data_IF_565635981066
#
_entry.id   IF_565635981066
#
_cell.length_a   1.000
_cell.length_b   1.000
_cell.length_c   1.000
_cell.angle_alpha   90.00
_cell.angle_beta   90.00
_cell.angle_gamma   90.00
#
_symmetry.space_group_name_H-M   'P 1'
#
loop_
_entity.id
_entity.type
_entity.pdbx_description
1 polymer ?
#
# COMPACT_ATOMS: atom_id res chain seq x y z
N UNK A 1 -11.54 -5.08 -29.83
CA UNK A 1 -11.82 -5.36 -28.72
C UNK A 1 -10.02 -5.36 -28.22
N UNK A 2 -9.24 -5.69 -27.27
CA UNK A 2 -7.79 -5.55 -26.50
C UNK A 2 -7.57 -6.82 -25.63
N UNK A 3 -7.24 -7.67 -26.11
CA UNK A 3 -7.00 -9.18 -25.25
C UNK A 3 -5.58 -9.34 -24.50
N UNK A 4 -5.78 -9.09 -23.59
CA UNK A 4 -4.68 -9.14 -22.49
C UNK A 4 -4.34 -10.79 -21.84
N UNK A 5 -3.36 -11.78 -22.19
CA UNK A 5 -3.38 -12.37 -21.67
C UNK A 5 -1.93 -12.54 -20.51
N UNK A 6 -2.64 -12.97 -19.17
CA UNK A 6 -1.96 -12.94 -18.27
C UNK A 6 -0.92 -14.31 -18.13
N UNK A 7 0.35 -13.97 -18.26
CA UNK A 7 1.40 -15.07 -18.35
C UNK A 7 2.28 -14.41 -17.34
N UNK A 8 2.09 -13.32 -16.74
CA UNK A 8 3.04 -13.17 -15.22
C UNK A 8 2.61 -13.24 -13.96
N UNK A 9 3.51 -14.37 -13.42
CA UNK A 9 2.71 -15.03 -12.23
C UNK A 9 2.20 -14.15 -11.22
N UNK A 10 1.09 -14.07 -10.62
CA UNK A 10 0.57 -13.37 -9.38
C UNK A 10 1.31 -13.55 -8.15
N UNK A 11 2.67 -12.99 -7.68
CA UNK A 11 2.98 -13.69 -6.55
C UNK A 11 3.73 -11.77 -5.83
N UNK A 12 4.21 -11.87 -4.90
CA UNK A 12 4.41 -10.65 -3.91
C UNK A 12 5.85 -9.83 -4.71
N UNK A 13 6.15 -9.93 -5.75
CA UNK A 13 7.22 -8.77 -6.38
C UNK A 13 6.66 -7.60 -6.63
N UNK A 14 7.36 -7.09 -6.32
CA UNK A 14 6.65 -5.35 -7.10
C UNK A 14 6.25 -5.18 -8.15
N UNK A 15 6.89 -5.66 -9.09
CA UNK A 15 6.71 -5.46 -10.70
C UNK A 15 5.17 -6.55 -10.85
N UNK A 16 4.95 -7.80 -10.01
CA UNK A 16 3.77 -8.58 -10.20
C UNK A 16 2.33 -7.34 -9.59
N UNK A 17 2.83 -6.88 -8.84
CA UNK A 17 1.78 -6.75 -7.53
C UNK A 17 1.16 -4.64 -8.28
N UNK A 18 2.52 -4.39 -8.64
CA UNK A 18 2.15 -2.78 -10.10
C UNK A 18 0.83 -3.12 -11.06
N UNK A 19 1.52 -4.45 -11.88
CA UNK A 19 0.97 -4.37 -13.05
C UNK A 19 -0.52 -5.16 -12.75
N UNK A 20 -0.72 -5.95 -12.04
CA UNK A 20 -2.11 -6.63 -11.12
C UNK A 20 -2.84 -5.92 -10.20
N UNK A 21 -2.21 -4.39 -10.43
CA UNK A 21 -3.06 -3.49 -9.75
C UNK A 21 -3.35 -2.55 -10.36
N UNK A 22 -2.53 -2.27 -11.66
CA UNK A 22 -3.01 -1.44 -12.91
C UNK A 22 -4.27 -2.48 -13.59
N UNK A 23 -4.23 -3.84 -13.53
CA UNK A 23 -5.24 -4.36 -14.65
C UNK A 23 -6.38 -4.24 -13.76
N UNK A 24 -6.37 -4.75 -12.69
CA UNK A 24 -7.40 -4.58 -11.43
C UNK A 24 -8.27 -3.28 -11.35
N UNK A 25 -7.39 -2.56 -11.13
CA UNK A 25 -8.40 -0.84 -11.54
C UNK A 25 -8.75 -0.78 -12.81
N UNK A 26 -8.48 -1.10 -13.87
CA UNK A 26 -8.94 -0.91 -15.51
C UNK A 26 -10.45 -1.88 -15.28
N UNK A 27 -10.29 -2.96 -14.91
CA UNK A 27 -11.21 -3.89 -14.37
C UNK A 27 -12.45 -3.12 -13.70
N UNK A 28 -12.16 -2.70 -12.20
CA UNK A 28 -13.18 -1.86 -11.31
C UNK A 28 -14.07 -1.02 -12.07
N UNK A 29 -13.41 -0.38 -13.11
CA UNK A 29 -13.74 1.02 -13.85
C UNK A 29 -14.77 0.58 -14.93
N UNK A 30 -14.65 -0.41 -14.62
CA UNK A 30 -15.85 -1.11 -16.11
C UNK A 30 -15.52 -1.36 -17.60
N UNK A 31 -13.73 -1.18 -17.54
CA UNK A 31 -13.48 -0.84 -19.12
C UNK A 31 -13.11 -2.62 -19.35
N UNK A 32 -12.91 -3.65 -18.73
CA UNK A 32 -12.78 -4.92 -19.10
C UNK A 32 -14.27 -5.66 -19.34
N UNK A 33 -14.91 -6.30 -20.60
CA UNK A 33 -15.57 -6.99 -20.87
C UNK A 33 -15.87 -8.18 -20.45
N UNK A 34 -14.53 -8.81 -20.21
CA UNK A 34 -14.58 -10.17 -19.55
C UNK A 34 -13.10 -10.19 -18.95
N UNK A 35 -13.18 -11.10 -17.90
CA UNK A 35 -11.69 -11.47 -17.39
C UNK A 35 -11.80 -12.48 -16.60
N UNK A 36 -10.84 -12.98 -16.22
CA UNK A 36 -10.65 -14.16 -15.54
C UNK A 36 -8.61 -14.34 -15.14
N UNK A 37 -8.44 -15.04 -14.04
CA UNK A 37 -6.93 -15.34 -14.03
C UNK A 37 -5.97 -15.85 -15.10
N UNK A 38 -6.27 -15.86 -16.74
CA UNK A 38 -5.86 -16.24 -16.86
C UNK A 38 -5.59 -14.96 -18.25
N UNK A 39 -6.90 -14.27 -18.61
CA UNK A 39 -7.08 -13.24 -19.39
C UNK A 39 -8.23 -12.16 -19.63
N UNK A 40 -7.62 -11.19 -20.18
CA UNK A 40 -8.22 -9.87 -19.65
C UNK A 40 -9.19 -9.84 -21.03
N UNK A 41 -10.23 -9.23 -21.34
CA UNK A 41 -10.69 -8.39 -22.87
C UNK A 41 -11.30 -6.85 -22.36
N UNK A 42 -10.09 -5.94 -23.08
CA UNK A 42 -10.83 -4.64 -22.83
C UNK A 42 -11.36 -3.99 -23.80
N UNK A 43 -12.04 -2.85 -24.13
CA UNK A 43 -12.57 -2.12 -24.83
C UNK A 43 -10.94 -1.55 -25.53
N UNK A 44 -11.35 -0.93 -26.58
CA UNK A 44 -9.77 -0.33 -27.77
C UNK A 44 -9.46 0.83 -26.52
N UNK A 45 -10.26 1.60 -26.18
CA UNK A 45 -10.30 2.72 -26.14
C UNK A 45 -9.65 2.86 -24.14
N UNK A 46 -9.66 1.68 -23.25
CA UNK A 46 -9.57 1.59 -22.23
C UNK A 46 -8.81 2.37 -21.64
N UNK A 47 -7.57 2.63 -22.10
CA UNK A 47 -6.70 3.51 -21.63
C UNK A 47 -6.94 4.50 -21.95
N UNK A 48 -7.43 5.12 -23.01
CA UNK A 48 -7.76 6.53 -23.35
C UNK A 48 -8.83 7.43 -22.00
N UNK A 49 -9.89 6.33 -22.00
CA UNK A 49 -11.09 6.31 -20.99
C UNK A 49 -10.48 6.57 -19.27
N UNK A 50 -9.42 5.88 -19.10
CA UNK A 50 -9.05 5.23 -17.88
C UNK A 50 -8.00 6.75 -17.04
N UNK A 51 -7.23 7.35 -18.26
CA UNK A 51 -6.43 8.26 -18.61
C UNK A 51 -6.73 9.77 -18.03
N UNK A 52 -8.53 9.97 -18.63
CA UNK A 52 -8.96 10.87 -18.67
C UNK A 52 -10.13 10.99 -17.56
N UNK A 53 -9.87 9.91 -16.71
CA UNK A 53 -11.03 9.96 -15.83
C UNK A 53 -9.59 10.07 -14.22
N UNK A 54 -8.60 10.25 -14.34
CA UNK A 54 -7.90 10.50 -13.63
C UNK A 54 -7.78 12.01 -12.64
N UNK A 55 -8.22 11.05 -10.97
CA UNK A 55 -8.35 12.57 -10.48
C UNK A 55 -7.22 12.44 -9.32
N UNK A 56 -6.91 13.10 -8.52
CA UNK A 56 -6.13 13.25 -7.54
C UNK A 56 -4.60 12.66 -7.45
N UNK A 57 -4.14 12.85 -8.83
CA UNK A 57 -2.55 12.45 -9.22
C UNK A 57 -1.27 13.52 -8.65
N UNK A 58 -1.96 14.94 -8.27
CA UNK A 58 -0.83 15.85 -7.71
C UNK A 58 -0.59 15.65 -6.80
N UNK A 59 -0.96 14.56 -5.71
CA UNK A 59 -0.48 13.56 -4.37
C UNK A 59 0.96 12.60 -4.70
N UNK A 60 1.18 12.69 -6.14
CA UNK A 60 2.12 11.60 -6.58
C UNK A 60 3.34 11.96 -6.94
N UNK A 61 3.88 12.43 -5.94
CA UNK A 61 5.80 13.31 -6.01
C UNK A 61 6.19 12.28 -6.13
N UNK A 62 6.73 11.36 -6.87
CA UNK A 62 7.38 10.52 -6.92
C UNK A 62 8.46 10.88 -8.12
N UNK A 63 9.86 11.25 -7.61
CA UNK A 63 10.72 11.08 -8.73
C UNK A 63 11.56 10.45 -9.31
N UNK A 64 11.40 10.22 -10.59
CA UNK A 64 11.80 9.83 -11.51
C UNK A 64 13.51 9.32 -11.57
N UNK A 65 14.09 8.50 -11.01
CA UNK A 65 15.20 8.42 -10.67
C UNK A 65 16.24 7.73 -12.37
N UNK A 66 17.65 8.07 -11.74
CA UNK A 66 18.39 7.45 -13.16
C UNK A 66 18.61 8.22 -14.46
N UNK A 67 18.47 7.16 -15.17
CA UNK A 67 18.30 7.36 -16.61
C UNK A 67 17.28 6.63 -17.29
N UNK A 68 15.81 6.78 -16.00
CA UNK A 68 14.50 6.53 -16.62
C UNK A 68 14.43 8.23 -17.80
N UNK A 69 13.47 7.78 -18.72
CA UNK A 69 13.16 8.28 -19.57
C UNK A 69 12.06 8.19 -20.33
N UNK A 70 11.30 7.21 -19.56
CA UNK A 70 10.27 7.10 -19.63
C UNK A 70 9.00 8.44 -19.94
N UNK A 71 9.30 9.22 -19.23
CA UNK A 71 8.26 10.54 -19.19
C UNK A 71 8.64 11.65 -20.77
N UNK A 72 9.63 10.92 -21.78
CA UNK A 72 9.87 11.62 -23.13
C UNK A 72 9.85 10.36 -23.56
N UNK A 73 10.17 9.25 -23.60
CA UNK A 73 10.11 7.99 -24.39
C UNK A 73 8.52 7.41 -24.49
N UNK A 74 8.18 7.49 -23.76
CA UNK A 74 6.50 7.10 -23.77
C UNK A 74 5.78 8.25 -24.47
N UNK A 75 5.91 9.48 -24.44
CA UNK A 75 4.90 10.20 -25.78
C UNK A 75 5.59 10.23 -26.79
N UNK A 76 7.35 9.77 -27.10
CA UNK A 76 7.56 9.63 -28.40
C UNK A 76 7.02 8.40 -29.13
N UNK A 77 6.79 7.78 -28.38
CA UNK A 77 6.20 6.13 -28.74
C UNK A 77 4.53 6.35 -29.31
N UNK A 78 3.94 7.42 -28.74
CA UNK A 78 2.73 7.54 -29.10
C UNK A 78 2.61 8.54 -30.03
N UNK A 79 3.92 9.21 -30.91
CA UNK A 79 3.83 10.61 -32.04
C UNK A 79 3.76 11.63 -31.54
N UNK A 80 4.03 11.95 -30.07
CA UNK A 80 3.92 13.34 -29.07
C UNK A 80 5.35 13.65 -28.80
N UNK A 81 6.11 14.07 -29.59
CA UNK A 81 7.73 13.94 -29.47
C UNK A 81 8.30 15.38 -28.79
N UNK A 82 7.16 16.13 -29.01
CA UNK A 82 6.87 17.88 -28.78
C UNK A 82 6.60 17.88 -27.15
N UNK A 83 6.25 17.17 -26.23
CA UNK A 83 5.70 16.84 -24.99
C UNK A 83 6.96 16.88 -24.20
N UNK A 84 6.98 17.80 -23.34
CA UNK A 84 8.33 18.51 -22.36
C UNK A 84 7.49 17.82 -21.16
N UNK A 85 8.20 16.63 -20.28
CA UNK A 85 6.95 16.11 -18.58
C UNK A 85 8.31 15.96 -17.93
N UNK A 86 8.15 16.44 -16.92
CA UNK A 86 9.37 17.01 -15.49
C UNK A 86 9.79 14.95 -15.15
N UNK A 87 10.76 14.78 -14.94
CA UNK A 87 11.04 13.42 -13.62
C UNK A 87 10.38 13.57 -12.54
N UNK A 88 8.85 13.48 -12.52
CA UNK A 88 8.11 13.81 -11.27
C UNK A 88 7.02 13.01 -11.80
N UNK A 89 6.35 11.80 -11.19
CA UNK A 89 5.23 11.06 -11.72
C UNK A 89 3.68 11.67 -11.61
N UNK A 90 4.08 13.11 -11.00
CA UNK A 90 2.76 13.71 -10.75
C UNK A 90 2.66 14.32 -12.44
N UNK A 91 3.62 15.24 -12.89
CA UNK A 91 3.95 15.70 -13.95
C UNK A 91 4.05 14.68 -15.41
N UNK A 92 4.15 13.92 -15.26
CA UNK A 92 3.51 12.13 -16.09
C UNK A 92 2.52 12.36 -15.80
N UNK A 93 1.73 12.19 -14.77
CA UNK A 93 0.41 11.99 -14.88
C UNK A 93 -0.33 13.05 -15.44
N UNK A 94 -0.47 14.45 -15.17
CA UNK A 94 -1.43 15.46 -15.64
C UNK A 94 -0.80 15.75 -17.37
N UNK A 95 0.49 14.94 -17.69
CA UNK A 95 0.39 15.30 -19.77
C UNK A 95 -0.07 13.56 -19.90
N UNK A 96 -0.48 12.23 -19.29
CA UNK A 96 -0.94 11.77 -19.64
C UNK A 96 -2.21 12.08 -19.80
N UNK A 97 -3.16 12.72 -18.61
CA UNK A 97 -4.41 12.91 -18.58
C UNK A 97 -4.94 14.11 -19.59
N UNK A 98 -3.94 15.27 -19.89
CA UNK A 98 -4.38 15.93 -20.87
C UNK A 98 -3.81 15.39 -21.84
N UNK A 99 -3.57 14.42 -22.53
CA UNK A 99 -3.26 13.86 -23.76
C UNK A 99 -3.80 12.33 -23.70
N UNK A 100 -4.88 12.25 -22.98
CA UNK A 100 -5.75 10.85 -22.87
C UNK A 100 -6.29 10.55 -24.36
N UNK A 101 -6.54 11.40 -25.16
CA UNK A 101 -7.69 10.71 -26.58
C UNK A 101 -6.36 10.49 -27.65
N UNK A 102 -5.33 10.29 -26.74
CA UNK A 102 -4.14 9.52 -28.02
C UNK A 102 -3.81 8.37 -27.55
N UNK A 103 -4.03 7.88 -26.34
CA UNK A 103 -3.56 6.51 -26.03
C UNK A 103 -4.51 5.14 -26.52
N UNK A 104 -4.33 5.10 -27.72
CA UNK A 104 -5.48 3.95 -27.94
C UNK A 104 -4.39 2.95 -28.23
N UNK A 105 -4.54 1.37 -28.00
CA UNK A 105 -4.38 0.35 -27.89
C UNK A 105 -4.42 -0.05 -29.89
N UNK A 106 -3.19 -0.31 -30.58
CA UNK A 106 -3.31 -0.56 -32.07
C UNK A 106 -3.58 -2.18 -32.30
N UNK A 107 -2.77 -2.51 -31.10
CA UNK A 107 -2.78 -4.27 -30.99
C UNK A 107 -4.20 -4.74 -30.16
N UNK A 108 -4.62 -5.76 -31.25
CA UNK A 108 -5.89 -6.98 -30.31
C UNK A 108 -5.32 -7.78 -29.89
N UNK A 109 -3.67 -7.55 -29.52
CA UNK A 109 -3.71 -9.20 -28.42
C UNK A 109 -2.19 -7.99 -27.66
N UNK A 110 -2.47 -8.28 -26.01
CA UNK A 110 -1.07 -8.23 -25.23
C UNK A 110 -0.19 -9.06 -24.56
N UNK A 111 0.70 -9.54 -24.08
CA UNK A 111 1.30 -10.66 -23.66
C UNK A 111 2.21 -10.40 -22.45
N UNK A 112 1.27 -10.69 -21.50
CA UNK A 112 2.27 -10.45 -20.06
C UNK A 112 2.92 -11.50 -19.77
N UNK A 113 3.41 -12.51 -20.64
CA UNK A 113 4.37 -13.56 -20.28
C UNK A 113 6.22 -13.19 -20.26
N UNK A 114 6.98 -13.02 -19.27
CA UNK A 114 8.16 -12.75 -19.51
C UNK A 114 8.78 -13.30 -20.60
N UNK A 115 10.08 -12.88 -21.82
CA UNK A 115 10.72 -13.24 -22.69
C UNK A 115 11.98 -13.01 -22.17
N UNK A 116 12.98 -13.98 -21.80
CA UNK A 116 14.53 -13.89 -21.42
C UNK A 116 14.89 -13.86 -22.82
N UNK A 117 16.11 -12.51 -22.64
CA UNK A 117 16.87 -12.71 -23.58
C UNK A 117 18.08 -12.01 -23.43
N UNK A 118 19.44 -12.83 -23.75
CA UNK A 118 20.37 -12.62 -22.45
C UNK A 118 20.28 -12.28 -21.41
N UNK A 119 20.69 -10.69 -20.89
CA UNK A 119 20.43 -9.78 -19.94
C UNK A 119 19.24 -9.12 -19.59
N UNK A 120 18.20 -9.50 -20.33
CA UNK A 120 17.16 -8.16 -20.66
C UNK A 120 16.27 -9.30 -20.42
N UNK A 121 14.78 -9.13 -19.83
CA UNK A 121 13.23 -9.46 -19.73
C UNK A 121 13.05 -8.25 -20.39
N UNK A 122 11.49 -9.09 -21.53
CA UNK A 122 10.84 -8.52 -22.38
C UNK A 122 9.58 -9.03 -21.66
N UNK A 123 8.66 -7.76 -22.02
CA UNK A 123 6.91 -8.07 -21.59
C UNK A 123 6.63 -7.55 -22.97
N UNK A 124 5.84 -8.43 -23.66
CA UNK A 124 5.08 -7.59 -24.62
C UNK A 124 5.48 -6.85 -26.10
N UNK A 125 6.88 -7.30 -26.52
CA UNK A 125 7.85 -7.03 -27.22
C UNK A 125 8.88 -7.75 -27.48
N UNK A 126 9.91 -7.38 -28.86
CA UNK A 126 10.24 -8.53 -29.36
C UNK A 126 12.06 -7.95 -29.08
N UNK A 127 12.45 -6.79 -29.21
CA UNK A 127 13.62 -6.07 -29.14
C UNK A 127 13.44 -4.94 -27.49
N UNK A 128 14.63 -4.55 -26.95
CA UNK A 128 15.17 -3.39 -25.91
C UNK A 128 14.73 -2.09 -26.66
N UNK A 129 14.68 -1.62 -28.09
CA UNK A 129 14.96 -0.60 -28.34
C UNK A 129 13.20 -0.12 -28.36
N UNK A 130 12.05 -1.57 -28.85
CA UNK A 130 10.69 -1.12 -28.84
C UNK A 130 10.44 -0.77 -27.56
N UNK A 131 10.80 -1.52 -26.63
CA UNK A 131 10.29 -1.32 -25.19
C UNK A 131 10.97 0.26 -23.57
N UNK A 132 10.15 0.55 -23.23
CA UNK A 132 10.55 1.30 -22.08
C UNK A 132 10.90 0.74 -21.00
N UNK A 133 11.86 1.19 -20.53
CA UNK A 133 12.49 1.01 -18.76
C UNK A 133 11.85 1.49 -17.66
N UNK A 134 11.44 1.34 -16.83
CA UNK A 134 11.32 1.95 -15.15
C UNK A 134 11.87 1.44 -14.27
N UNK A 135 12.73 2.58 -13.16
CA UNK A 135 13.55 1.75 -12.46
C UNK A 135 12.44 1.18 -11.11
N UNK A 136 11.03 2.05 -11.04
CA UNK A 136 9.95 1.47 -9.73
C UNK A 136 9.84 0.38 -10.51
N UNK A 137 9.86 -0.37 -11.56
CA UNK A 137 9.45 -2.16 -12.01
C UNK A 137 10.61 -2.77 -12.19
N UNK A 138 11.63 -2.59 -11.27
CA UNK A 138 13.25 -3.30 -11.30
C UNK A 138 13.90 -3.00 -10.05
N UNK A 139 12.70 -2.68 -8.98
CA UNK A 139 13.06 -2.42 -7.48
C UNK A 139 13.71 -3.76 -6.73
N UNK A 140 13.12 -4.88 -7.13
CA UNK A 140 13.24 -6.69 -7.13
C UNK A 140 14.88 -6.86 -7.65
N UNK A 141 15.66 -6.63 -6.62
CA UNK A 141 16.83 -7.18 -7.45
C UNK A 141 17.14 -8.89 -7.58
N UNK A 142 16.35 -9.36 -7.47
CA UNK A 142 16.05 -11.29 -8.15
C UNK A 142 14.45 -10.83 -8.50
N UNK A 143 14.47 -10.91 -9.78
CA UNK A 143 13.04 -10.39 -10.50
C UNK A 143 12.14 -12.60 -10.19
N UNK A 144 12.67 -12.72 -9.50
CA UNK A 144 11.87 -14.25 -9.23
C UNK A 144 12.18 -15.45 -10.39
N UNK A 145 13.32 -15.41 -10.40
CA UNK A 145 13.96 -16.31 -11.53
C UNK A 145 15.23 -16.49 -11.00
N UNK A 146 15.01 -17.26 -9.81
CA UNK A 146 16.19 -17.85 -9.83
C UNK A 146 16.48 -19.51 -10.30
N UNK A 147 17.61 -19.48 -11.47
CA UNK A 147 17.79 -21.24 -11.33
C UNK A 147 19.55 -21.70 -11.37
N UNK A 148 19.61 -22.98 -10.95
CA UNK A 148 20.63 -23.50 -10.69
C UNK A 148 21.74 -23.30 -11.81
N UNK A 149 21.00 -23.80 -12.91
CA UNK A 149 21.58 -24.09 -13.91
C UNK A 149 21.61 -22.87 -14.76
N UNK A 150 21.57 -21.56 -14.80
CA UNK A 150 21.76 -20.45 -15.46
C UNK A 150 22.89 -19.40 -14.31
N UNK A 151 23.70 -18.30 -14.84
CA UNK A 151 23.89 -17.23 -14.25
C UNK A 151 23.45 -16.52 -14.16
N UNK A 152 22.39 -16.61 -13.26
CA UNK A 152 21.07 -15.54 -13.37
C UNK A 152 20.69 -15.36 -11.76
N UNK A 153 21.23 -16.35 -11.34
CA UNK A 153 21.89 -16.11 -9.55
C UNK A 153 22.09 -14.70 -9.34
N UNK A 154 22.98 -14.32 -9.80
CA UNK A 154 23.81 -13.45 -10.00
C UNK A 154 23.98 -12.31 -10.79
N UNK A 155 22.99 -12.45 -11.20
CA UNK A 155 22.84 -11.13 -13.25
C UNK A 155 21.22 -10.47 -12.70
N UNK A 156 22.09 -8.99 -12.39
CA UNK A 156 20.72 -7.50 -12.77
C UNK A 156 19.81 -8.12 -13.95
N UNK A 157 18.93 -8.41 -14.49
CA UNK A 157 18.56 -8.82 -15.73
C UNK A 157 17.62 -7.02 -15.72
N UNK A 158 17.53 -6.47 -16.94
CA UNK A 158 16.94 -5.34 -17.15
C UNK A 158 15.64 -5.59 -17.63
N UNK A 159 13.97 -5.14 -17.36
CA UNK A 159 13.27 -5.19 -18.02
C UNK A 159 12.74 -4.42 -18.73
N UNK A 160 12.07 -4.96 -20.47
CA UNK A 160 11.56 -3.70 -20.87
C UNK A 160 10.19 -3.94 -21.42
N UNK A 161 9.38 -3.20 -21.05
CA UNK A 161 7.94 -3.38 -21.28
C UNK A 161 7.53 -2.27 -22.94
N UNK A 162 5.94 -2.87 -23.21
CA UNK A 162 5.74 -2.29 -24.53
C UNK A 162 4.63 -0.70 -23.58
N UNK A 163 4.90 -0.08 -24.74
CA UNK A 163 4.63 1.11 -24.01
C UNK A 163 2.50 1.01 -23.43
N UNK A 164 1.92 0.62 -24.17
CA UNK A 164 0.56 -0.42 -23.63
C UNK A 164 1.00 -0.55 -21.92
N UNK A 165 1.74 -1.59 -21.71
CA UNK A 165 1.66 -1.97 -20.56
C UNK A 165 3.12 -1.14 -19.60
N UNK A 166 3.35 -0.34 -19.99
CA UNK A 166 3.72 0.96 -18.98
C UNK A 166 2.42 1.48 -18.45
N UNK A 167 1.39 1.91 -19.45
CA UNK A 167 0.29 2.74 -19.14
C UNK A 167 -0.69 1.74 -18.09
N UNK A 168 -0.67 0.53 -18.14
CA UNK A 168 -1.16 -0.10 -17.09
C UNK A 168 -0.46 -0.26 -15.90
N UNK A 169 1.02 -0.46 -15.92
CA UNK A 169 2.13 -0.31 -14.73
C UNK A 169 1.64 1.38 -14.08
N UNK A 170 1.78 2.10 -14.92
CA UNK A 170 1.47 3.46 -14.11
C UNK A 170 0.09 3.85 -13.23
N UNK A 171 -0.73 2.91 -14.14
CA UNK A 171 -2.02 3.00 -13.39
C UNK A 171 -2.43 1.81 -11.91
N UNK A 172 -1.34 1.46 -12.48
CA UNK A 172 -0.93 0.34 -11.00
C UNK A 172 -0.62 1.36 -9.70
N UNK A 173 0.81 2.11 -10.14
CA UNK A 173 1.10 3.40 -9.30
C UNK A 173 0.37 3.79 -8.46
N UNK A 174 -0.58 4.92 -9.23
CA UNK A 174 -1.65 5.94 -9.29
C UNK A 174 -2.73 4.90 -8.06
N UNK A 175 -2.80 3.38 -8.66
CA UNK A 175 -4.12 2.91 -7.75
C UNK A 175 -3.80 2.71 -5.90
N UNK A 176 -2.45 2.16 -6.44
CA UNK A 176 -1.62 1.44 -4.92
C UNK A 176 -1.14 2.65 -4.06
N UNK A 177 -0.75 4.03 -4.39
CA UNK A 177 0.39 4.89 -3.99
C UNK A 177 -0.67 5.44 -2.86
N UNK A 178 -0.14 5.29 -1.64
CA UNK A 178 -0.59 5.79 -0.16
C UNK A 178 -0.18 7.11 -0.27
N UNK A 179 1.16 7.10 0.16
CA UNK A 179 1.85 8.61 0.91
C UNK A 179 3.24 8.84 0.80
N UNK A 180 3.62 9.51 0.73
CA UNK A 180 5.11 9.99 0.84
C UNK A 180 5.77 10.64 2.44
N UNK A 181 6.38 10.15 2.78
CA UNK A 181 7.23 10.55 3.82
C UNK A 181 8.48 11.08 3.97
N UNK A 182 8.68 12.39 4.40
CA UNK A 182 10.10 13.11 4.27
C UNK A 182 10.84 13.08 5.75
N UNK A 183 12.02 12.35 6.46
CA UNK A 183 12.24 11.97 7.04
C UNK A 183 13.42 12.82 7.33
N UNK A 184 13.69 13.49 8.25
CA UNK A 184 15.26 14.07 8.84
C UNK A 184 16.45 12.93 8.43
N UNK A 185 17.20 13.01 7.84
CA UNK A 185 18.36 12.18 7.45
C UNK A 185 19.75 12.88 7.50
N UNK A 186 20.83 12.82 7.88
CA UNK A 186 22.51 13.08 8.47
C UNK A 186 22.54 14.17 6.51
N UNK A 187 22.14 13.54 5.56
CA UNK A 187 22.17 13.98 4.45
C UNK A 187 21.25 15.19 3.76
N UNK A 188 20.07 15.33 4.50
CA UNK A 188 19.12 15.85 4.31
C UNK A 188 17.49 15.31 4.68
N UNK A 189 16.67 15.38 3.81
CA UNK A 189 15.81 14.61 3.63
C UNK A 189 15.58 13.43 3.42
N UNK A 190 15.23 11.88 3.87
CA UNK A 190 14.89 10.76 2.82
C UNK A 190 13.19 11.12 2.44
N UNK A 191 12.96 10.22 1.76
CA UNK A 191 11.55 10.27 1.01
C UNK A 191 11.52 9.23 1.36
N UNK A 192 10.22 8.62 1.88
CA UNK A 192 10.03 7.08 1.38
C UNK A 192 8.47 7.26 1.03
N UNK A 193 8.38 6.33 0.11
CA UNK A 193 6.85 6.32 -0.83
C UNK A 193 6.05 4.59 0.20
N UNK A 194 5.13 4.98 0.26
CA UNK A 194 4.55 3.65 0.44
C UNK A 194 3.23 3.39 0.04
N UNK A 195 2.93 2.29 -0.56
CA UNK A 195 2.51 1.55 -1.70
C UNK A 195 0.85 0.08 -1.27
N UNK A 196 -0.20 -0.07 -1.12
CA UNK A 196 -0.67 -0.51 -0.52
C UNK A 196 -1.41 -1.44 -2.08
N UNK A 197 -1.14 -2.85 -1.72
CA UNK A 197 -1.40 -4.03 -2.92
C UNK A 197 -2.63 -4.60 -2.36
N UNK A 198 -3.26 -5.49 -3.26
CA UNK A 198 -3.84 -6.24 -2.62
C UNK A 198 -3.03 -7.83 -2.56
N UNK A 199 -2.95 -8.79 -1.52
CA UNK A 199 -1.73 -9.46 -1.85
C UNK A 199 -2.05 -11.15 -2.59
N UNK A 200 -1.49 -11.15 -3.07
CA UNK A 200 -1.69 -12.55 -4.71
C UNK A 200 -2.54 -13.13 -4.57
N UNK A 201 -2.80 -13.81 -2.96
CA UNK A 201 -4.14 -14.87 -2.87
C UNK A 201 -5.49 -13.91 -3.34
N UNK A 202 -5.34 -12.39 -2.85
CA UNK A 202 -6.53 -11.87 -2.71
C UNK A 202 -6.88 -11.33 -4.36
N UNK A 203 -5.86 -11.05 -5.03
CA UNK A 203 -5.62 -10.66 -6.23
C UNK A 203 -6.42 -11.79 -7.57
N UNK A 204 -5.60 -13.14 -7.13
CA UNK A 204 -5.78 -14.42 -7.59
C UNK A 204 -7.85 -14.22 -7.73
N UNK A 205 -8.01 -14.17 -6.14
CA UNK A 205 -9.64 -14.33 -5.80
C UNK A 205 -10.60 -13.38 -6.87
N UNK A 206 -10.04 -11.86 -6.72
CA UNK A 206 -10.61 -10.76 -7.58
C UNK A 206 -10.65 -11.42 -9.35
N UNK A 207 -9.72 -11.58 -9.97
CA UNK A 207 -9.75 -12.10 -11.01
C UNK A 207 -10.29 -13.14 -11.42
N UNK A 208 -10.35 -14.43 -10.08
CA UNK A 208 -10.94 -15.39 -10.31
C UNK A 208 -12.39 -15.80 -10.73
N UNK A 209 -13.03 -14.71 -9.27
CA UNK A 209 -14.46 -14.71 -8.93
C UNK A 209 -15.30 -13.60 -9.73
N UNK A 210 -14.94 -13.14 -10.78
CA UNK A 210 -15.80 -11.77 -11.81
C UNK A 210 -16.03 -10.45 -11.10
N UNK A 211 -16.53 -9.96 -11.50
CA UNK A 211 -17.39 -8.40 -11.27
C UNK A 211 -18.54 -8.45 -10.30
N UNK A 212 -18.45 -8.81 -9.10
CA UNK A 212 -19.66 -9.04 -8.04
C UNK A 212 -19.69 -7.81 -7.31
N UNK A 213 -20.91 -8.05 -6.38
CA UNK A 213 -20.73 -6.77 -5.01
C UNK A 213 -19.42 -7.22 -3.93
N UNK A 214 -19.23 -8.12 -4.02
CA UNK A 214 -17.94 -8.21 -3.05
C UNK A 214 -16.65 -8.03 -3.93
N UNK A 215 -16.45 -7.47 -4.98
CA UNK A 215 -15.30 -7.06 -5.89
C UNK A 215 -14.98 -5.85 -5.28
N UNK A 216 -16.19 -5.11 -6.12
CA UNK A 216 -16.59 -3.22 -5.94
C UNK A 216 -16.08 -2.98 -4.22
N UNK A 217 -16.93 -3.82 -3.04
CA UNK A 217 -16.29 -3.69 -1.65
C UNK A 217 -15.26 -3.68 -1.15
N UNK A 218 -14.35 -4.62 -1.91
CA UNK A 218 -13.07 -4.71 -1.63
C UNK A 218 -11.90 -3.66 -1.80
N UNK A 219 -12.59 -2.75 -3.31
CA UNK A 219 -12.05 -1.65 -3.70
C UNK A 219 -12.06 -0.58 -2.74
N UNK A 220 -13.65 -0.69 -2.64
CA UNK A 220 -13.74 0.46 -1.15
C UNK A 220 -13.19 0.47 0.15
N UNK A 221 -12.87 -0.81 0.92
CA UNK A 221 -12.26 -1.70 1.61
C UNK A 221 -10.66 -0.97 1.56
N UNK A 222 -10.14 -0.96 0.59
CA UNK A 222 -9.06 -1.04 0.38
C UNK A 222 -8.44 0.79 0.22
N UNK A 223 -9.10 1.66 -0.52
CA UNK A 223 -9.18 2.82 -0.60
C UNK A 223 -9.38 3.27 1.09
N UNK A 224 -10.54 2.80 1.85
CA UNK A 224 -10.48 3.33 3.14
C UNK A 224 -9.39 2.83 4.42
N UNK A 225 -8.54 1.18 3.65
CA UNK A 225 -7.04 1.06 4.50
C UNK A 225 -6.53 2.32 4.17
N UNK A 226 -6.33 2.69 2.64
CA UNK A 226 -5.05 3.94 2.72
C UNK A 226 -5.44 4.96 3.27
N UNK A 227 -6.52 5.50 3.38
CA UNK A 227 -6.68 6.74 4.11
C UNK A 227 -6.25 6.28 5.42
N UNK A 228 -6.58 5.26 6.25
CA UNK A 228 -6.02 5.29 7.79
C UNK A 228 -5.07 5.48 7.22
N UNK A 229 -4.18 4.72 7.12
CA UNK A 229 -2.47 4.23 7.00
C UNK A 229 -2.20 6.18 6.66
N UNK A 230 -2.20 6.80 5.63
CA UNK A 230 -2.38 7.72 5.47
C UNK A 230 -1.96 9.26 6.75
N UNK A 231 -3.33 8.75 7.06
CA UNK A 231 -3.30 9.42 8.65
C UNK A 231 -2.29 9.05 9.59
N UNK A 232 -2.23 7.82 10.05
CA UNK A 232 -1.26 7.48 11.05
C UNK A 232 0.22 7.18 10.59
N UNK A 233 0.57 6.84 9.29
CA UNK A 233 1.89 7.16 8.97
C UNK A 233 2.90 8.56 8.47
N UNK A 234 1.81 9.27 8.50
CA UNK A 234 2.53 10.66 8.65
C UNK A 234 3.12 11.28 9.97
N UNK A 235 2.48 10.75 11.21
CA UNK A 235 3.22 10.51 12.63
C UNK A 235 4.19 9.83 13.14
N UNK A 236 4.54 9.44 11.90
CA UNK A 236 6.36 8.67 12.46
C UNK A 236 7.02 7.82 13.93
N UNK A 237 6.13 6.65 14.10
CA UNK A 237 6.18 5.57 15.02
C UNK A 237 7.58 4.65 15.16
N UNK A 238 7.73 4.00 16.25
CA UNK A 238 8.71 3.05 16.27
C UNK A 238 7.54 2.19 16.59
N UNK A 239 7.42 1.04 15.57
CA UNK A 239 6.41 -0.02 15.39
C UNK A 239 5.07 0.13 14.67
N UNK A 240 5.55 1.62 14.13
CA UNK A 240 4.11 1.32 13.08
C UNK A 240 3.23 0.15 12.55
N UNK A 241 3.52 -0.93 12.49
CA UNK A 241 2.77 -2.41 12.01
C UNK A 241 1.49 -2.80 12.82
N UNK A 242 2.36 -2.67 14.52
CA UNK A 242 1.43 -3.20 15.15
C UNK A 242 0.40 -2.49 15.61
N UNK A 243 0.33 -0.47 15.60
CA UNK A 243 0.28 0.08 15.78
C UNK A 243 -1.13 -0.02 14.92
N UNK A 244 -0.84 -0.07 13.51
CA UNK A 244 -1.55 0.03 12.03
C UNK A 244 -2.57 -1.16 12.25
N UNK A 245 -1.91 -2.49 12.54
CA UNK A 245 -3.04 -3.38 12.44
C UNK A 245 -3.88 -3.68 13.48
N UNK A 246 -3.56 -2.65 14.77
CA UNK A 246 -4.47 -2.35 16.23
C UNK A 246 -5.51 -1.18 15.38
N UNK A 247 -5.58 -0.20 14.98
CA UNK A 247 -6.06 0.77 14.30
C UNK A 247 -7.14 0.25 13.29
N UNK A 248 -6.27 -0.55 11.87
CA UNK A 248 -7.27 -1.00 10.87
C UNK A 248 -8.24 -2.03 11.12
N UNK A 249 -8.02 -2.93 12.43
CA UNK A 249 -9.22 -3.66 13.02
C UNK A 249 -9.92 -3.31 14.03
N UNK A 250 -9.38 -2.37 14.32
CA UNK A 250 -10.66 -1.46 15.02
C UNK A 250 -11.37 -0.69 14.26
N UNK A 251 -10.99 -0.37 13.25
CA UNK A 251 -11.68 1.32 12.38
C UNK A 251 -12.64 0.57 11.32
N UNK A 252 -12.41 -0.23 10.64
CA UNK A 252 -12.95 -1.38 9.79
C UNK A 252 -13.81 -2.00 9.91
N UNK A 253 -14.11 -2.47 11.62
CA UNK A 253 -14.49 -4.02 11.59
C UNK A 253 -15.88 -3.88 11.13
N UNK A 254 -17.13 -2.56 11.59
CA UNK A 254 -18.28 -2.13 11.24
C UNK A 254 -18.38 -2.17 9.59
N UNK A 255 -17.64 -1.47 9.11
CA UNK A 255 -17.71 -1.60 7.23
C UNK A 255 -17.69 -2.79 6.62
N UNK A 256 -16.56 -3.85 7.26
CA UNK A 256 -16.65 -5.30 7.08
C UNK A 256 -17.96 -6.20 7.19
N UNK A 257 -18.86 -5.83 8.41
CA UNK A 257 -19.86 -6.38 8.93
C UNK A 257 -21.00 -5.73 7.49
N UNK A 258 -21.11 -4.51 7.40
CA UNK A 258 -22.19 -4.02 6.28
C UNK A 258 -21.52 -4.43 5.03
N UNK A 259 -20.41 -4.65 4.56
CA UNK A 259 -20.79 -5.14 3.76
C UNK A 259 -20.35 -6.52 3.65
N UNK A 260 -21.08 -7.45 4.21
CA UNK A 260 -20.85 -8.80 4.60
C UNK A 260 -19.37 -9.31 3.67
N UNK A 261 -18.20 -8.98 4.15
CA UNK A 261 -16.84 -9.33 3.61
C UNK A 261 -16.44 -9.76 4.39
N UNK A 262 -15.35 -11.25 4.12
CA UNK A 262 -15.55 -12.32 5.69
C UNK A 262 -13.94 -11.62 5.44
N UNK A 263 -13.04 -11.37 4.95
CA UNK A 263 -11.78 -11.11 5.28
C UNK A 263 -11.30 -9.86 3.97
N UNK A 264 -10.57 -9.55 3.80
CA UNK A 264 -9.09 -8.53 3.18
C UNK A 264 -7.90 -8.69 3.38
N UNK A 265 -7.27 -9.21 2.45
CA UNK A 265 -5.84 -9.13 2.08
C UNK A 265 -5.17 -8.02 1.81
N UNK A 266 -4.29 -7.54 2.00
CA UNK A 266 -3.30 -6.61 1.57
C UNK A 266 -1.68 -6.63 1.58
N UNK A 267 -1.04 -6.12 1.33
CA UNK A 267 0.29 -5.63 1.25
C UNK A 267 0.90 -4.08 1.36
N UNK A 268 1.36 -3.50 2.32
CA UNK A 268 1.73 -2.40 2.26
C UNK A 268 3.03 -2.67 2.47
N UNK A 269 3.95 -1.86 1.21
CA UNK A 269 5.36 -1.66 0.57
C UNK A 269 5.86 -0.56 0.90
N UNK A 270 7.16 -0.49 1.79
CA UNK A 270 7.32 1.13 1.65
C UNK A 270 8.80 0.48 1.35
N UNK A 271 9.04 1.72 0.22
CA UNK A 271 9.99 1.91 -1.21
C UNK A 271 10.91 2.94 -0.45
N UNK A 272 12.12 3.16 -0.60
CA UNK A 272 13.11 4.19 -0.52
C UNK A 272 13.85 4.45 -1.68
N UNK A 273 14.49 5.53 -2.26
CA UNK A 273 15.65 6.18 -3.10
C UNK A 273 16.70 5.85 -2.94
N UNK A 274 17.41 5.26 -3.41
CA UNK A 274 18.78 4.84 -2.98
C UNK A 274 19.63 4.95 -4.21
N UNK A 275 20.35 6.20 -4.11
CA UNK A 275 21.01 6.71 -5.64
C UNK A 275 20.14 7.25 -6.52
N UNK A 276 20.57 6.11 -7.96
CA UNK A 276 19.52 6.09 -9.02
C UNK A 276 18.70 5.12 -9.12
N UNK A 277 18.84 4.43 -8.37
CA UNK A 277 17.45 3.15 -8.26
C UNK A 277 16.40 3.30 -6.51
N UNK A 278 15.56 2.68 -6.65
CA UNK A 278 14.71 2.15 -5.12
C UNK A 278 14.97 1.10 -4.81
N UNK A 279 14.36 0.65 -3.30
CA UNK A 279 15.11 -0.02 -2.65
C UNK A 279 13.94 -0.48 -1.80
N UNK A 280 13.25 -1.55 -1.81
CA UNK A 280 12.45 -2.32 -0.57
C UNK A 280 12.87 -2.15 0.68
N UNK A 281 12.33 -1.83 1.28
CA UNK A 281 13.08 -1.46 3.10
C UNK A 281 12.09 -2.60 3.56
N UNK A 282 11.35 -2.46 3.62
CA UNK A 282 9.87 -3.27 4.19
C UNK A 282 8.91 -3.81 3.65
N UNK A 283 7.89 -4.95 3.72
CA UNK A 283 6.62 -5.33 3.04
C UNK A 283 6.04 -6.07 4.09
N UNK A 284 5.10 -5.54 4.49
CA UNK A 284 4.05 -5.42 5.71
C UNK A 284 2.84 -5.90 4.94
N UNK A 285 2.56 -7.52 5.83
CA UNK A 285 1.40 -8.04 5.18
C UNK A 285 -0.21 -7.35 6.62
N UNK A 286 -1.09 -6.95 5.53
CA UNK A 286 -2.23 -6.32 6.28
C UNK A 286 -3.22 -6.92 6.31
N UNK A 287 -3.90 -8.28 7.01
CA UNK A 287 -5.33 -8.65 7.11
C UNK A 287 -5.99 -8.34 8.10
N UNK A 288 -7.46 -7.65 7.38
CA UNK A 288 -8.43 -7.23 8.31
C UNK A 288 -9.80 -8.37 8.04
N UNK A 289 -10.25 -8.54 9.38
CA UNK A 289 -11.51 -9.87 9.08
C UNK A 289 -12.59 -9.22 9.79
N UNK A 290 -13.60 -9.85 9.12
CA UNK A 290 -14.86 -9.54 9.98
C UNK A 290 -15.26 -9.80 10.98
N UNK A 291 -14.78 -11.06 11.44
CA UNK A 291 -15.01 -11.34 12.82
C UNK A 291 -13.65 -12.04 13.02
N UNK A 292 -13.20 -11.38 14.89
CA UNK A 292 -11.72 -12.20 15.37
C UNK A 292 -12.43 -12.51 16.34
N UNK A 293 -11.98 -13.09 17.12
CA UNK A 293 -11.77 -14.14 18.21
C UNK A 293 -12.28 -13.42 19.31
N UNK A 294 -11.11 -11.76 19.21
CA UNK A 294 -11.37 -10.77 20.01
C UNK A 294 -12.58 -10.48 20.04
N UNK A 295 -13.25 -10.13 19.45
CA UNK A 295 -14.90 -9.77 19.16
C UNK A 295 -16.01 -9.81 20.33
N UNK A 296 -16.00 -11.77 20.29
CA UNK A 296 -17.24 -12.44 21.01
C UNK A 296 -16.02 -12.31 22.19
N UNK A 297 -15.35 -11.94 22.64
CA UNK A 297 -14.41 -11.92 24.45
C UNK A 297 -15.40 -10.23 24.26
N UNK A 298 -14.61 -9.25 23.70
CA UNK A 298 -15.40 -7.91 24.01
C UNK A 298 -16.90 -7.56 24.39
N UNK A 299 -17.49 -8.18 23.38
CA UNK A 299 -19.07 -8.14 23.86
C UNK A 299 -19.31 -9.10 25.25
N UNK A 300 -18.46 -9.69 25.71
CA UNK A 300 -19.03 -10.35 26.92
C UNK A 300 -18.33 -9.33 28.28
N UNK A 301 -17.30 -8.64 27.78
CA UNK A 301 -17.01 -7.44 28.92
C UNK A 301 -17.60 -6.12 28.89
N UNK A 302 -17.83 -5.89 27.70
CA UNK A 302 -18.27 -4.57 27.05
C UNK A 302 -19.41 -4.44 26.75
N UNK A 303 -20.63 -5.52 26.69
CA UNK A 303 -21.67 -5.96 25.74
C UNK A 303 -21.41 -5.07 24.50
N UNK A 304 -21.25 -4.21 23.78
CA UNK A 304 -21.14 -3.65 22.61
C UNK A 304 -19.88 -3.27 22.12
N UNK A 305 -18.93 -3.85 21.15
CA UNK A 305 -17.64 -3.46 20.25
C UNK A 305 -17.43 -1.83 20.36
N UNK A 306 -18.39 -0.75 20.15
CA UNK A 306 -17.74 0.27 20.18
C UNK A 306 -17.44 0.80 21.69
N UNK A 307 -18.13 0.26 22.55
CA UNK A 307 -18.12 0.72 24.12
C UNK A 307 -16.23 0.62 24.52
N UNK A 308 -15.63 -0.39 23.44
CA UNK A 308 -14.30 -0.91 23.57
C UNK A 308 -13.76 -0.11 22.68
N UNK A 309 -14.27 -0.25 21.49
CA UNK A 309 -12.91 0.36 20.06
C UNK A 309 -13.05 2.17 20.38
N UNK A 310 -13.53 2.68 20.50
CA UNK A 310 -14.25 3.89 20.88
C UNK A 310 -12.92 4.46 21.89
N UNK A 311 -12.84 4.02 22.82
CA UNK A 311 -11.84 4.82 24.07
C UNK A 311 -10.63 4.32 23.62
N UNK A 312 -10.24 2.93 22.95
CA UNK A 312 -8.91 2.29 22.64
C UNK A 312 -8.90 3.24 21.29
N UNK A 313 -9.30 3.89 20.22
CA UNK A 313 -9.16 4.74 18.92
C UNK A 313 -9.06 6.07 19.80
N UNK A 314 -9.58 6.34 20.50
CA UNK A 314 -9.71 7.39 21.17
C UNK A 314 -7.68 8.04 21.91
N UNK A 315 -7.27 6.83 22.37
CA UNK A 315 -5.75 6.73 23.34
C UNK A 315 -4.80 6.40 22.38
N UNK A 316 -5.19 5.28 21.14
CA UNK A 316 -4.22 5.62 19.98
C UNK A 316 -4.01 6.85 19.33
N UNK A 317 -4.93 7.64 19.19
CA UNK A 317 -5.34 8.85 18.04
C UNK A 317 -4.67 9.89 19.42
N UNK A 318 -4.37 9.87 20.63
CA UNK A 318 -3.72 11.03 21.23
C UNK A 318 -2.70 11.58 20.55
N UNK A 319 -2.88 12.84 21.00
CA UNK A 319 -1.52 13.48 20.43
C UNK A 319 -0.46 13.61 21.48
N UNK A 320 -0.41 13.36 23.20
CA UNK A 320 -0.23 13.17 24.34
C UNK A 320 0.66 11.51 24.25
N UNK A 321 -0.04 10.56 23.40
CA UNK A 321 0.23 9.36 23.58
C UNK A 321 1.33 8.92 22.28
N UNK A 322 1.18 9.63 20.93
CA UNK A 322 1.74 10.01 19.95
C UNK A 322 3.44 10.91 20.25
N UNK A 323 3.15 11.97 20.69
CA UNK A 323 4.45 12.67 20.99
C UNK A 323 5.52 12.02 21.76
N UNK A 324 4.72 10.74 22.62
CA UNK A 324 5.78 10.03 23.67
C UNK A 324 6.01 9.32 23.07
N UNK A 325 5.60 8.11 22.16
CA UNK A 325 5.94 7.23 21.16
C UNK A 325 7.28 7.73 20.69
N UNK A 326 6.84 9.06 20.17
CA UNK A 326 7.84 9.90 18.54
C UNK A 326 9.38 9.94 19.22
N UNK A 327 9.15 10.32 20.92
CA UNK A 327 10.32 10.39 21.84
C UNK A 327 11.11 8.90 21.89
N UNK A 328 10.84 7.85 21.72
CA UNK A 328 11.72 6.62 21.44
C UNK A 328 12.75 6.68 21.12
N UNK A 329 12.69 7.21 19.69
CA UNK A 329 13.68 7.63 18.62
C UNK A 329 14.85 9.04 18.65
N UNK A 330 14.49 9.44 19.80
CA UNK A 330 14.88 10.98 20.56
C UNK A 330 15.98 11.02 21.25
N UNK A 331 17.02 12.12 21.51
CA UNK A 331 17.81 11.68 22.80
C UNK A 331 17.09 12.38 23.58
N UNK A 332 16.03 13.45 23.29
CA UNK A 332 15.30 13.56 24.63
C UNK A 332 13.68 12.40 24.71
N UNK A 333 14.11 11.18 25.62
CA UNK A 333 12.47 10.32 25.68
C UNK A 333 12.41 10.64 26.48
N UNK A 334 10.99 10.49 26.22
CA UNK A 334 10.07 10.90 27.27
C UNK A 334 10.12 9.74 28.70
N UNK A 335 9.70 9.58 29.72
CA UNK A 335 9.62 8.69 30.63
C UNK A 335 8.88 7.26 30.17
N UNK A 336 7.23 8.20 30.04
CA UNK A 336 6.23 7.38 29.85
C UNK A 336 6.29 6.48 28.64
N UNK A 337 7.20 6.75 27.78
CA UNK A 337 7.26 6.29 26.52
C UNK A 337 6.99 4.71 26.56
N UNK A 338 8.02 3.99 27.44
CA UNK A 338 8.69 2.98 27.37
C UNK A 338 6.69 2.11 27.66
N UNK A 339 6.40 2.50 28.84
CA UNK A 339 5.36 1.84 29.40
C UNK A 339 4.12 2.31 28.12
N UNK A 340 3.76 3.30 27.51
CA UNK A 340 2.79 3.20 26.33
C UNK A 340 3.41 2.46 25.15
N UNK A 341 4.64 2.11 24.86
CA UNK A 341 4.82 1.48 23.70
C UNK A 341 4.45 -0.29 24.41
N UNK A 342 4.61 -0.75 25.56
CA UNK A 342 4.53 -1.94 25.88
C UNK A 342 2.89 -2.24 26.31
N UNK A 343 2.01 -0.91 26.89
CA UNK A 343 0.33 -0.60 26.38
C UNK A 343 0.13 -0.82 24.91
N UNK A 344 0.53 -0.73 23.89
CA UNK A 344 0.26 -0.75 22.36
C UNK A 344 0.76 -2.32 22.41
N UNK A 345 1.53 -3.30 22.50
CA UNK A 345 1.76 -4.38 22.44
C UNK A 345 1.09 -5.33 23.14
N UNK A 346 1.05 -4.80 23.83
CA UNK A 346 -0.42 -5.33 24.79
C UNK A 346 -1.84 -5.59 24.33
N UNK A 347 -2.24 -4.34 23.62
CA UNK A 347 -3.05 -4.20 22.29
C UNK A 347 -3.20 -4.73 21.79
N UNK A 348 -2.34 -5.35 21.01
CA UNK A 348 -2.01 -5.69 19.52
C UNK A 348 -1.89 -7.43 20.39
N UNK A 349 -1.92 -7.61 21.25
CA UNK A 349 -1.46 -9.22 21.52
C UNK A 349 -3.63 -9.65 22.50
N UNK A 350 -3.90 -8.50 22.49
CA UNK A 350 -5.56 -8.93 22.63
C UNK A 350 -6.20 -8.99 21.03
N UNK A 351 -5.82 -7.58 20.45
CA UNK A 351 -6.87 -7.61 19.45
C UNK A 351 -6.24 -8.10 18.81
N UNK A 352 -5.46 -8.56 18.22
CA UNK A 352 -4.91 -9.53 16.45
C UNK A 352 -4.87 -10.81 17.58
N UNK A 353 -3.77 -10.93 18.37
CA UNK A 353 -3.61 -12.12 19.23
C UNK A 353 -4.71 -13.47 19.78
N UNK A 354 -5.80 -12.42 19.88
CA UNK A 354 -6.68 -12.80 20.70
C UNK A 354 -6.69 -12.94 22.08
N UNK A 355 -5.30 -12.73 22.74
CA UNK A 355 -4.50 -13.36 24.11
C UNK A 355 -4.99 -12.15 25.14
N UNK A 356 -6.32 -12.94 26.18
CA UNK A 356 -7.12 -12.37 27.09
C UNK A 356 -6.34 -11.34 28.15
N UNK A 357 -4.85 -11.53 28.43
CA UNK A 357 -4.09 -10.81 29.18
C UNK A 357 -3.19 -9.69 28.77
N UNK A 358 -3.57 -9.65 27.53
CA UNK A 358 -3.18 -8.52 26.93
C UNK A 358 -3.79 -7.08 27.10
N UNK A 359 -5.15 -7.05 27.29
CA UNK A 359 -6.20 -6.14 27.76
C UNK A 359 -5.54 -5.51 29.27
N UNK A 360 -5.63 -6.52 30.28
CA UNK A 360 -4.96 -5.74 31.93
C UNK A 360 -3.88 -5.74 31.90
N UNK A 361 -3.00 -5.97 31.01
CA UNK A 361 -1.76 -5.59 30.42
C UNK A 361 -1.86 -3.91 30.01
N UNK A 362 -2.29 -4.04 29.12
CA UNK A 362 -2.84 -2.70 28.42
C UNK A 362 -2.83 -1.40 29.55
N UNK A 363 -4.23 -1.84 30.30
CA UNK A 363 -4.73 -1.14 31.39
C UNK A 363 -3.31 -0.76 32.46
N UNK A 364 -2.89 -1.70 33.01
CA UNK A 364 -1.86 -1.42 33.46
C UNK A 364 -0.69 -0.55 33.38
N UNK A 365 -0.20 -1.04 32.45
CA UNK A 365 1.23 -0.32 31.33
C UNK A 365 0.68 1.10 30.76
N UNK A 366 -0.36 1.51 30.67
CA UNK A 366 -1.51 2.83 30.12
C UNK A 366 -1.06 3.61 31.50
N UNK A 367 -1.82 2.93 32.84
CA UNK A 367 -1.27 3.59 33.96
C UNK A 367 -0.12 3.95 34.62
N UNK A 368 0.97 2.64 34.51
CA UNK A 368 2.26 2.99 34.48
C UNK A 368 2.95 4.47 33.87
N UNK A 369 2.05 4.39 32.86
CA UNK A 369 2.49 5.55 32.04
C UNK A 369 1.77 6.89 32.63
N UNK A 370 0.80 6.98 32.85
CA UNK A 370 -0.15 8.23 33.73
C UNK A 370 0.66 8.61 35.08
N UNK A 371 1.51 7.70 36.26
CA UNK A 371 2.05 7.82 37.31
C UNK A 371 3.38 8.22 36.98
N UNK A 372 4.20 8.20 35.57
CA UNK A 372 5.52 8.58 35.64
C UNK A 372 5.33 10.28 34.62
N UNK A 373 4.15 10.53 34.41
CA UNK A 373 3.92 11.45 33.73
C UNK A 373 3.53 12.54 34.41
N UNK A 374 3.29 11.51 35.79
CA UNK A 374 2.29 12.85 36.83
C UNK A 374 3.56 13.31 37.48
N UNK A 375 4.59 12.64 37.86
CA UNK A 375 5.92 13.36 38.15
C UNK A 375 6.28 14.35 37.68
N UNK A 376 6.22 14.43 36.02
CA UNK A 376 7.13 15.67 35.26
C UNK A 376 6.30 16.65 35.21
N UNK A 377 4.89 15.96 34.95
CA UNK A 377 3.82 17.04 33.71
C UNK A 377 2.23 16.91 34.54
N UNK A 378 2.06 17.64 35.02
CA UNK A 378 0.44 17.33 36.42
C UNK A 378 -0.67 16.88 34.83
N UNK A 379 -0.55 18.19 34.16
CA UNK A 379 -1.43 19.04 33.12
C UNK A 379 -1.90 17.68 32.30
N UNK A 380 -0.39 17.02 31.53
CA UNK A 380 -0.20 16.04 30.54
C UNK A 380 -0.88 14.45 31.40
N UNK A 381 -0.98 14.74 32.65
CA UNK A 381 -1.20 13.26 33.44
C UNK A 381 -2.78 13.21 33.46
N UNK A 382 -3.03 14.57 34.02
CA UNK A 382 -4.46 14.77 33.81
C UNK A 382 -5.38 13.68 32.84
N UNK A 383 -4.49 14.51 31.62
CA UNK A 383 -5.26 14.15 30.56
C UNK A 383 -5.08 12.52 29.99
N UNK A 384 -4.09 11.48 30.21
CA UNK A 384 -4.15 10.30 30.41
C UNK A 384 -5.14 9.47 32.02
N UNK A 385 -5.22 10.29 32.39
CA UNK A 385 -6.68 9.70 33.67
C UNK A 385 -7.79 9.84 32.60
N UNK A 386 -8.01 10.45 31.93
CA UNK A 386 -9.31 11.19 31.20
C UNK A 386 -9.26 9.60 30.24
N UNK A 387 -8.45 9.92 29.80
CA UNK A 387 -8.73 8.73 28.54
C UNK A 387 -8.71 7.17 29.20
N UNK A 388 -8.01 6.94 30.60
CA UNK A 388 -7.92 5.70 31.33
C UNK A 388 -9.56 5.48 31.75
N UNK A 389 -9.66 6.72 32.04
CA UNK A 389 -11.34 6.74 33.18
C UNK A 389 -12.68 5.65 32.20
N UNK A 390 -12.53 6.51 30.54
CA UNK A 390 -13.78 5.39 29.52
C UNK A 390 -13.54 3.66 30.08
N UNK A 391 -12.19 3.27 30.07
CA UNK A 391 -11.76 1.58 30.21
C UNK A 391 -12.37 1.55 31.97
N UNK A 392 -12.36 2.17 32.58
CA UNK A 392 -12.59 2.08 34.07
C UNK A 392 -14.07 1.68 34.33
N UNK A 393 -15.02 1.71 33.43
CA UNK A 393 -16.63 0.95 33.80
C UNK A 393 -16.69 -0.19 33.19
N UNK A 394 -15.64 -0.97 33.31
CA UNK A 394 -15.79 -2.24 32.42
C UNK A 394 -14.71 -3.19 33.35
N UNK A 395 -14.05 -3.05 33.99
CA UNK A 395 -13.69 -3.26 34.85
C UNK A 395 -14.17 -3.66 36.82
#
# INVERSE_FOLDING_TARGET
>A
MVKVKLGLPIDSTFLSEIIYEGLLYLVKNDYAKYFNHKEIEFKKDFLSLAYKELENYENIKITLTGNDDVNTKLFRMFNLSTINSRKVLNDLFDKLHNYSNTFYCVRNEMNLAPKIKGKTILYDIEDKKEGISLQLLKIDRYTGISSLETNYISQHLTSYFSKELILIALLGVYSSYVTTLFLPSEKGFQQIYYFLFFSPEETLGLLSKGNNGAFKAKFVMKEKIKKIINEHIKSAYLNEVLFLDVILNLELYKFMKETNLDKISTILVKLNPEGQTYKIYETLPITVFKEMVFHKKIEKYFRRYEKFAEPVLNFLNDQNVKAALNSLTTRSKMPEAGNLLSAIISLYRFVILGDTQGLSEFIREAWNAYEKAKNQNPAKASHYIELLKKFSYYI
#
